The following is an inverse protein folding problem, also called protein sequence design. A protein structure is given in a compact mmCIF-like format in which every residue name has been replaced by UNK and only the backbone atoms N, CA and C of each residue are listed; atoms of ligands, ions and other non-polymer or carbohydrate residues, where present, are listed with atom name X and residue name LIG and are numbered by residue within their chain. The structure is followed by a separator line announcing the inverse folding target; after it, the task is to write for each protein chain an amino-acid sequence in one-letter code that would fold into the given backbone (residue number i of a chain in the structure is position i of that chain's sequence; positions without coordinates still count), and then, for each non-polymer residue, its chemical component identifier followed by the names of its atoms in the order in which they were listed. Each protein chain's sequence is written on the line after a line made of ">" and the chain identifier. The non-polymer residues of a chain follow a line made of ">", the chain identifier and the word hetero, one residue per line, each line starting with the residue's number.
data_IF_128560501950
#
_entry.id   IF_128560501950
#
_cell.length_a   1.000
_cell.length_b   1.000
_cell.length_c   1.000
_cell.angle_alpha   90.00
_cell.angle_beta   90.00
_cell.angle_gamma   90.00
#
_symmetry.space_group_name_H-M   'P 1'
#
loop_
_entity.id
_entity.type
_entity.pdbx_description
1 polymer ?
#
# COMPACT_ATOMS: atom_id res chain seq x y z
N UNK A 1 -6.10 17.85 43.81
CA UNK A 1 -4.69 18.23 42.22
C UNK A 1 -4.49 16.56 41.95
N UNK A 2 -4.75 16.33 41.21
CA UNK A 2 -3.92 14.45 40.65
C UNK A 2 -3.75 14.46 39.35
N UNK A 3 -2.30 14.24 39.00
CA UNK A 3 -1.29 14.34 37.64
C UNK A 3 -2.30 13.64 36.98
N UNK A 4 -2.39 14.37 35.62
CA UNK A 4 -2.45 13.95 34.28
C UNK A 4 -1.31 13.16 33.72
N UNK A 5 -1.49 11.96 33.92
CA UNK A 5 -0.70 10.71 33.00
C UNK A 5 -0.75 11.03 32.09
N UNK A 6 0.41 12.04 31.46
CA UNK A 6 0.60 11.78 29.55
C UNK A 6 1.04 10.06 29.57
N UNK A 7 0.38 9.25 29.07
CA UNK A 7 0.85 8.18 28.20
C UNK A 7 1.28 8.72 26.96
N UNK A 8 2.51 8.24 27.10
CA UNK A 8 3.55 8.57 25.52
C UNK A 8 3.50 7.13 24.95
N UNK A 9 2.30 6.96 24.01
CA UNK A 9 2.40 5.53 22.82
C UNK A 9 3.46 5.56 22.66
N UNK A 10 4.43 4.41 23.15
CA UNK A 10 5.38 3.93 22.55
C UNK A 10 5.38 4.23 21.25
N UNK A 11 6.53 4.55 20.76
CA UNK A 11 7.42 4.32 19.46
C UNK A 11 7.03 3.17 18.54
N UNK A 12 5.85 2.90 17.63
CA UNK A 12 6.49 1.62 16.80
C UNK A 12 7.59 2.03 15.85
N UNK A 13 8.51 1.60 16.19
CA UNK A 13 9.49 1.09 15.14
C UNK A 13 9.16 1.28 13.90
N UNK A 14 9.69 2.61 12.84
CA UNK A 14 9.24 2.20 11.29
C UNK A 14 10.64 1.78 10.90
N UNK A 15 9.80 0.99 10.31
CA UNK A 15 11.31 0.09 9.62
C UNK A 15 11.21 0.93 7.81
N UNK A 16 12.03 1.74 7.56
CA UNK A 16 11.62 2.45 5.93
C UNK A 16 12.57 0.82 5.17
N UNK A 17 11.44 0.45 4.75
CA UNK A 17 11.56 -0.50 3.69
C UNK A 17 12.26 -0.13 1.87
N UNK A 18 11.96 -0.57 0.78
CA UNK A 18 12.73 -0.58 -0.32
C UNK A 18 12.47 0.73 -0.69
N UNK A 19 13.40 1.57 -1.54
CA UNK A 19 13.39 2.72 -2.15
C UNK A 19 13.36 2.35 -3.40
N UNK A 20 12.14 2.96 -4.15
CA UNK A 20 11.91 2.70 -5.53
C UNK A 20 12.09 3.81 -5.99
N UNK A 21 12.81 3.80 -7.10
CA UNK A 21 12.42 5.17 -8.44
C UNK A 21 11.47 5.20 -8.94
N UNK A 22 10.72 6.13 -9.04
CA UNK A 22 9.81 6.83 -9.91
C UNK A 22 10.13 7.33 -11.02
N UNK A 23 9.56 7.82 -11.86
CA UNK A 23 9.99 8.45 -12.87
C UNK A 23 10.51 10.02 -12.87
N UNK A 24 11.28 10.45 -13.43
CA UNK A 24 11.38 12.32 -13.55
C UNK A 24 12.65 12.65 -12.52
N UNK A 25 12.70 11.30 -11.45
CA UNK A 25 13.61 11.66 -10.64
C UNK A 25 12.98 11.83 -8.96
N UNK A 26 11.11 11.35 -9.48
CA UNK A 26 11.23 10.85 -8.33
C UNK A 26 10.98 9.61 -7.43
N UNK A 27 10.62 9.59 -6.03
CA UNK A 27 11.25 8.50 -5.64
C UNK A 27 10.03 8.07 -4.16
N UNK A 28 9.90 6.94 -4.20
CA UNK A 28 8.85 5.92 -3.08
C UNK A 28 9.94 5.34 -2.46
N UNK A 29 9.54 5.87 -0.77
CA UNK A 29 10.12 4.76 0.54
C UNK A 29 8.66 4.05 0.59
N UNK A 30 9.07 2.97 0.73
CA UNK A 30 7.51 1.95 1.13
C UNK A 30 8.15 1.88 2.99
N UNK A 31 6.99 2.10 4.14
CA UNK A 31 6.90 2.13 4.95
C UNK A 31 6.30 0.67 5.44
N UNK A 32 6.89 -0.57 5.94
CA UNK A 32 6.36 -1.46 6.37
C UNK A 32 5.85 -1.31 7.59
N UNK A 33 4.96 -0.91 7.77
CA UNK A 33 4.23 -1.03 9.47
C UNK A 33 3.74 -2.54 9.93
N UNK A 34 4.43 -3.29 10.80
CA UNK A 34 3.83 -4.25 11.18
C UNK A 34 2.31 -4.54 11.23
N UNK A 35 1.11 -4.85 10.31
CA UNK A 35 0.28 -4.88 10.80
C UNK A 35 0.40 -6.55 10.64
N UNK A 36 -0.43 -6.57 11.99
CA UNK A 36 -1.14 -7.92 12.69
C UNK A 36 -2.49 -8.46 11.25
N UNK A 37 -2.04 -9.90 10.84
CA UNK A 37 -2.88 -10.66 10.57
C UNK A 37 -4.44 -10.82 10.92
N UNK A 38 -5.13 -10.12 10.92
CA UNK A 38 -6.66 -10.22 11.07
C UNK A 38 -6.89 -11.22 10.81
N UNK A 39 -7.65 -12.21 11.67
CA UNK A 39 -8.30 -12.83 12.04
C UNK A 39 -8.92 -14.46 11.07
N UNK A 40 -9.16 -15.77 11.65
CA UNK A 40 -9.10 -16.69 10.85
C UNK A 40 -10.41 -17.23 11.09
N UNK A 41 -10.79 -16.77 10.20
CA UNK A 41 -12.14 -17.60 9.48
C UNK A 41 -12.37 -18.97 9.03
N UNK A 42 -13.19 -19.51 9.16
CA UNK A 42 -13.42 -21.01 9.29
C UNK A 42 -13.13 -22.14 7.76
N UNK A 43 -12.36 -23.24 8.47
CA UNK A 43 -12.69 -24.32 8.02
C UNK A 43 -13.14 -24.93 7.06
N UNK A 44 -13.65 -24.28 5.99
CA UNK A 44 -14.36 -25.12 4.71
C UNK A 44 -14.79 -23.57 3.77
N UNK A 45 -13.73 -23.47 2.69
CA UNK A 45 -13.83 -22.29 1.68
C UNK A 45 -12.63 -22.80 0.79
N UNK A 46 -12.25 -23.53 -0.38
CA UNK A 46 -10.83 -23.52 -1.49
C UNK A 46 -10.12 -22.33 -1.45
N UNK A 47 -11.05 -20.75 -1.40
CA UNK A 47 -11.13 -19.81 -1.83
C UNK A 47 -10.36 -18.73 -0.26
N UNK A 48 -9.90 -18.35 -0.17
CA UNK A 48 -9.37 -17.48 0.87
C UNK A 48 -9.27 -15.85 0.38
N UNK A 49 -9.05 -15.22 1.33
CA UNK A 49 -9.20 -13.91 1.30
C UNK A 49 -7.59 -13.14 1.95
N UNK A 50 -7.12 -12.24 1.22
CA UNK A 50 -5.74 -11.75 1.87
C UNK A 50 -5.89 -10.21 1.90
N UNK A 51 -5.50 -9.21 2.80
CA UNK A 51 -5.41 -8.35 2.75
C UNK A 51 -4.05 -7.81 3.02
N UNK A 52 -3.61 -6.82 2.52
CA UNK A 52 -2.57 -5.93 2.65
C UNK A 52 -1.93 -4.83 2.37
N UNK A 53 -1.81 -4.09 3.44
CA UNK A 53 -1.48 -2.15 3.40
C UNK A 53 -0.07 -2.23 2.84
N UNK A 54 0.43 -0.81 1.86
CA UNK A 54 1.36 -0.48 1.58
C UNK A 54 1.65 0.64 2.32
N UNK A 55 2.30 1.50 3.29
CA UNK A 55 2.28 3.03 3.19
C UNK A 55 3.60 3.43 2.30
N UNK A 56 3.18 4.55 1.29
CA UNK A 56 4.43 4.81 0.43
C UNK A 56 4.91 6.77 0.36
N UNK A 57 5.76 7.21 0.84
CA UNK A 57 6.35 8.33 1.37
C UNK A 57 6.99 8.61 0.07
N UNK A 58 6.30 10.11 -1.08
CA UNK A 58 6.62 9.72 -2.33
C UNK A 58 7.53 11.57 -1.72
N UNK A 59 8.73 11.37 -2.51
CA UNK A 59 9.11 12.48 -2.61
C UNK A 59 9.70 13.33 -3.88
N UNK A 60 10.28 14.12 -3.93
CA UNK A 60 10.48 15.11 -5.55
C UNK A 60 11.95 14.13 -5.72
N UNK A 61 12.18 14.94 -6.49
CA UNK A 61 14.14 15.05 -7.44
C UNK A 61 14.63 15.79 -6.51
N UNK A 62 14.62 16.21 -5.35
CA UNK A 62 15.21 17.33 -4.69
C UNK A 62 14.99 16.65 -3.21
N UNK A 63 14.48 15.69 -3.52
CA UNK A 63 14.45 14.56 -1.81
C UNK A 63 13.40 15.34 -1.02
N UNK A 64 12.21 16.13 -1.44
CA UNK A 64 11.48 16.97 -0.56
C UNK A 64 10.34 15.81 -0.60
N UNK A 65 10.33 15.82 0.50
CA UNK A 65 8.52 14.98 0.83
C UNK A 65 7.14 15.58 0.22
N UNK A 66 6.69 14.75 -0.40
CA UNK A 66 5.21 15.49 -1.10
C UNK A 66 4.09 14.71 -0.25
N UNK A 67 3.74 13.62 -0.19
CA UNK A 67 2.74 13.36 0.44
C UNK A 67 3.18 11.35 1.13
N UNK A 68 2.02 11.25 1.94
CA UNK A 68 2.13 9.87 2.17
C UNK A 68 1.03 9.05 1.69
N UNK A 69 1.50 8.43 0.69
CA UNK A 69 -0.04 6.94 0.07
C UNK A 69 -0.17 5.74 0.61
N UNK A 70 -1.35 5.85 1.33
CA UNK A 70 -1.60 4.70 1.92
C UNK A 70 -2.28 3.68 0.66
N UNK A 71 -1.98 2.41 0.37
CA UNK A 71 -2.74 1.64 -0.44
C UNK A 71 -2.83 0.24 0.38
N UNK A 72 -4.14 -0.03 0.10
CA UNK A 72 -5.04 -1.47 0.67
C UNK A 72 -5.17 -2.08 -0.12
N UNK A 73 -4.31 -2.97 -0.49
CA UNK A 73 -5.07 -4.45 -1.83
C UNK A 73 -5.45 -5.30 -0.89
N UNK A 74 -6.77 -5.54 -1.70
CA UNK A 74 -7.34 -7.03 -0.96
C UNK A 74 -7.83 -8.29 -2.56
N UNK A 75 -7.28 -8.84 -2.29
CA UNK A 75 -7.45 -10.50 -3.25
C UNK A 75 -7.89 -11.78 -2.80
N UNK A 76 -8.55 -12.22 -3.67
CA UNK A 76 -8.96 -13.76 -3.20
C UNK A 76 -7.81 -14.51 -4.06
N UNK A 77 -7.81 -15.86 -2.82
CA UNK A 77 -6.20 -17.20 -3.46
C UNK A 77 -6.90 -18.05 -3.54
N UNK A 78 -6.52 -19.57 -4.09
CA UNK A 78 -6.79 -20.88 -3.88
C UNK A 78 -5.29 -21.45 -3.66
N UNK A 79 -4.42 -22.03 -2.78
CA UNK A 79 -3.46 -22.79 -3.03
C UNK A 79 -3.81 -24.22 -3.44
N UNK A 80 -4.73 -24.71 -3.41
CA UNK A 80 -5.62 -26.05 -4.08
C UNK A 80 -5.84 -25.64 -5.47
N UNK A 81 -6.44 -24.66 -6.11
CA UNK A 81 -6.98 -24.79 -6.83
C UNK A 81 -6.44 -24.23 -7.92
N UNK A 82 -4.67 -23.56 -7.71
CA UNK A 82 -3.85 -22.31 -8.08
C UNK A 82 -4.40 -21.27 -8.99
N UNK A 83 -5.49 -20.61 -7.84
CA UNK A 83 -6.00 -19.46 -8.72
C UNK A 83 -5.70 -18.32 -7.36
N UNK A 84 -5.68 -16.87 -7.93
CA UNK A 84 -5.58 -16.23 -7.42
C UNK A 84 -6.51 -14.76 -8.16
N UNK A 85 -6.85 -13.64 -7.06
CA UNK A 85 -7.26 -12.28 -8.41
C UNK A 85 -7.30 -11.39 -7.18
N UNK A 86 -6.95 -9.84 -7.88
CA UNK A 86 -7.35 -9.00 -6.87
C UNK A 86 -8.53 -8.77 -7.11
N UNK A 87 -9.13 -7.98 -5.67
CA UNK A 87 -11.03 -8.08 -6.19
C UNK A 87 -10.81 -6.39 -5.64
N UNK A 88 -10.23 -5.49 -5.13
CA UNK A 88 -10.22 -4.38 -4.86
C UNK A 88 -8.67 -3.54 -4.84
N UNK A 89 -8.97 -2.42 -4.82
CA UNK A 89 -7.60 -1.40 -4.68
C UNK A 89 -8.27 -0.21 -4.08
N UNK A 90 -7.67 -0.08 -3.18
CA UNK A 90 -7.94 1.40 -2.39
C UNK A 90 -7.62 1.87 -2.02
N UNK A 91 -7.32 3.48 -2.04
CA UNK A 91 -5.86 3.94 -1.88
C UNK A 91 -6.66 5.69 -0.54
N UNK A 92 -5.54 6.39 0.16
CA UNK A 92 -5.97 7.31 0.87
C UNK A 92 -4.29 8.33 0.37
N UNK A 93 -4.50 9.81 0.63
CA UNK A 93 -3.11 10.14 0.72
C UNK A 93 -3.56 11.06 1.84
N UNK A 94 -2.32 11.59 2.31
CA UNK A 94 -2.45 12.85 3.93
C UNK A 94 -1.18 13.86 3.18
N UNK A 95 -1.17 14.52 4.08
CA UNK A 95 -0.28 16.01 3.72
C UNK A 95 -0.03 16.33 2.27
N UNK A 96 -0.68 16.76 1.39
CA UNK A 96 -1.15 17.18 0.02
C UNK A 96 -1.96 17.87 0.22
N UNK A 97 -2.62 18.98 -1.20
CA UNK A 97 -3.73 19.54 -1.58
C UNK A 97 -4.32 18.54 -2.49
N UNK A 98 -5.75 18.18 -2.03
CA UNK A 98 -6.45 16.91 -3.66
C UNK A 98 -5.68 17.82 -4.79
N UNK A 99 -6.32 18.76 -5.03
CA UNK A 99 -5.89 19.25 -6.41
C UNK A 99 -4.95 19.06 -6.98
N UNK A 100 -3.29 18.74 -6.38
CA UNK A 100 -2.16 18.74 -7.22
C UNK A 100 -1.94 17.26 -7.18
N UNK A 101 -2.77 16.56 -6.90
CA UNK A 101 -2.72 14.67 -6.81
C UNK A 101 -3.99 14.10 -7.64
N UNK A 102 -3.36 12.70 -8.61
CA UNK A 102 -4.30 12.93 -9.28
C UNK A 102 -3.61 11.30 -9.29
N UNK A 103 -4.29 10.33 -9.21
CA UNK A 103 -4.65 8.50 -9.27
C UNK A 103 -5.35 8.16 -10.01
N UNK A 104 -5.01 6.82 -10.82
CA UNK A 104 -5.67 5.84 -11.75
C UNK A 104 -5.38 4.81 -11.60
N UNK A 105 -6.33 3.53 -11.26
CA UNK A 105 -5.75 2.18 -10.94
C UNK A 105 -6.86 1.63 -12.19
N UNK A 106 -6.16 0.46 -12.13
CA UNK A 106 -6.53 -0.51 -13.12
C UNK A 106 -6.43 -1.88 -13.06
N UNK A 107 -7.03 -3.31 -12.78
CA UNK A 107 -7.41 -4.69 -11.64
C UNK A 107 -7.38 -5.46 -13.05
N UNK A 108 -6.56 -6.06 -12.80
CA UNK A 108 -6.46 -7.56 -14.18
C UNK A 108 -6.40 -8.55 -13.33
N UNK A 109 -7.36 -9.44 -13.27
CA UNK A 109 -7.07 -11.08 -12.46
C UNK A 109 -6.50 -10.25 -11.71
N UNK A 110 -5.02 -11.14 -11.42
CA UNK A 110 -4.16 -11.31 -10.35
C UNK A 110 -3.28 -10.22 -9.85
N UNK A 111 -3.22 -9.17 -10.96
CA UNK A 111 -2.45 -8.31 -10.79
C UNK A 111 -3.53 -6.41 -10.97
N UNK A 112 -2.76 -5.57 -10.09
CA UNK A 112 -3.17 -4.48 -10.54
C UNK A 112 -2.42 -3.02 -10.54
N UNK A 113 -2.62 -2.06 -11.38
CA UNK A 113 -1.32 -1.17 -11.52
C UNK A 113 -2.32 0.43 -11.06
N UNK A 114 -0.99 1.14 -10.12
CA UNK A 114 -1.74 2.44 -9.79
C UNK A 114 -0.87 3.44 -10.17
N UNK A 115 -1.56 4.59 -11.25
CA UNK A 115 -0.40 4.79 -12.00
C UNK A 115 -0.64 6.77 -10.89
N UNK A 116 0.47 7.16 -10.42
CA UNK A 116 0.00 8.93 -9.51
C UNK A 116 0.71 9.71 -10.68
N UNK A 117 -0.27 10.47 -10.69
CA UNK A 117 0.43 11.98 -11.20
C UNK A 117 0.37 12.90 -10.02
N UNK A 118 1.52 14.28 -10.32
CA UNK A 118 1.12 15.34 -9.20
C UNK A 118 1.54 16.86 -10.58
N UNK A 119 1.23 17.30 -10.22
CA UNK A 119 0.60 18.85 -10.90
C UNK A 119 -0.20 18.34 -12.52
N UNK A 120 -0.28 17.58 -12.39
CA UNK A 120 -1.08 17.00 -13.55
C UNK A 120 0.07 16.23 -14.69
N UNK A 121 1.25 15.94 -13.89
CA UNK A 121 2.28 15.28 -14.80
C UNK A 121 2.23 13.36 -14.23
N UNK A 122 2.28 12.64 -15.11
CA UNK A 122 2.99 11.29 -14.58
C UNK A 122 3.92 11.16 -13.64
N UNK A 123 4.34 10.98 -12.98
CA UNK A 123 5.80 10.75 -12.07
C UNK A 123 5.97 9.54 -11.34
N UNK A 124 4.71 8.27 -11.34
CA UNK A 124 5.25 6.47 -11.61
C UNK A 124 3.95 6.13 -11.17
N UNK A 125 4.41 4.90 -11.68
CA UNK A 125 3.54 4.10 -10.66
C UNK A 125 3.47 2.86 -9.77
N UNK A 126 2.62 1.60 -9.15
CA UNK A 126 3.19 0.72 -8.32
C UNK A 126 2.50 -0.35 -8.99
N UNK A 127 2.78 -1.27 -9.34
CA UNK A 127 2.74 -2.32 -9.46
C UNK A 127 1.85 -3.53 -8.07
N UNK A 128 1.07 -4.15 -8.30
CA UNK A 128 0.56 -5.41 -7.33
C UNK A 128 0.19 -6.44 -7.79
N UNK A 129 0.45 -7.42 -7.14
CA UNK A 129 0.32 -9.27 -7.39
C UNK A 129 0.12 -9.62 -6.66
N UNK A 130 -0.83 -10.56 -6.53
CA UNK A 130 -1.46 -11.24 -5.28
C UNK A 130 -1.01 -13.35 -5.98
N UNK A 131 -0.24 -13.80 -5.27
CA UNK A 131 -0.10 -15.06 -6.13
C UNK A 131 -0.37 -16.45 -5.44
N UNK A 132 -1.38 -17.56 -5.56
CA UNK A 132 -1.99 -17.94 -5.37
C UNK A 132 -1.89 -19.07 -3.72
N UNK A 133 -0.84 -18.51 -3.00
CA UNK A 133 -0.63 -19.04 -2.03
C UNK A 133 -1.17 -17.95 -1.13
N UNK A 134 -1.30 -16.19 -1.30
CA UNK A 134 -1.93 -14.92 -1.21
C UNK A 134 -1.18 -14.32 -0.45
N UNK A 135 0.24 -14.75 -1.09
CA UNK A 135 1.52 -13.58 -1.07
C UNK A 135 0.95 -12.02 -1.77
N UNK A 136 0.77 -11.10 -1.06
CA UNK A 136 0.43 -9.84 -2.07
C UNK A 136 1.95 -8.52 -2.18
N UNK A 137 2.07 -8.65 -3.03
CA UNK A 137 3.59 -7.58 -3.32
C UNK A 137 3.59 -6.50 -4.28
N UNK A 138 4.29 -5.49 -3.78
CA UNK A 138 4.10 -4.20 -4.52
C UNK A 138 5.74 -3.93 -5.20
N UNK A 139 5.72 -3.67 -6.64
CA UNK A 139 7.05 -2.97 -7.01
C UNK A 139 6.70 -2.26 -7.95
#
# INVERSE_FOLDING_TARGET
>A
MAADETVYAEGKDIVIGEIMDLCDGYTCAVIEGRGENGEAEPLSITDKTKTKTFINNISDKNGNFICTLQVVVKGMYSPTDRTSEITSLNYTYSEIDSSLISISDNISGNTAVLRLYYLGKYIGNFNYRISYNGNIEQS
#
